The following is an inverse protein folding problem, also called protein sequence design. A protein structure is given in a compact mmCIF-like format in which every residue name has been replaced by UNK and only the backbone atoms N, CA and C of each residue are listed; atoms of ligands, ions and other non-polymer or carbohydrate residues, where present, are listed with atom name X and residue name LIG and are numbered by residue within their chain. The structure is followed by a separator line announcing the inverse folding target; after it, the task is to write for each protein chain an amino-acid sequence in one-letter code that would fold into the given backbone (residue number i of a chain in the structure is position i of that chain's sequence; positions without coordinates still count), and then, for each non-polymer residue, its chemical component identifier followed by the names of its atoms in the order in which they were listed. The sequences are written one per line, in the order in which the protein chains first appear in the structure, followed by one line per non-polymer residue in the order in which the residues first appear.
data_IF_187296875574
#
_entry.id   IF_187296875574
#
_cell.length_a   1.000
_cell.length_b   1.000
_cell.length_c   1.000
_cell.angle_alpha   90.00
_cell.angle_beta   90.00
_cell.angle_gamma   90.00
#
_symmetry.space_group_name_H-M   'P 1'
#
loop_
_entity.id
_entity.type
_entity.pdbx_description
1 polymer ?
#
# COMPACT_ATOMS: atom_id res chain seq x y z
N UNK A 1 -50.75 -31.49 18.94
CA UNK A 1 -49.21 -31.05 18.57
C UNK A 1 -49.32 -29.43 17.54
N UNK A 2 -48.56 -28.54 17.65
CA UNK A 2 -49.14 -27.27 16.71
C UNK A 2 -48.11 -27.25 15.86
N UNK A 3 -48.48 -27.67 14.19
CA UNK A 3 -48.11 -27.56 13.22
C UNK A 3 -47.14 -26.34 13.02
N UNK A 4 -47.51 -25.36 14.21
CA UNK A 4 -46.78 -23.74 13.60
C UNK A 4 -45.82 -23.63 14.31
N UNK A 5 -45.52 -24.36 15.40
CA UNK A 5 -44.19 -24.87 16.48
C UNK A 5 -42.87 -25.54 15.52
N UNK A 6 -43.76 -26.12 14.43
CA UNK A 6 -42.42 -26.81 13.80
C UNK A 6 -42.17 -25.94 12.53
N UNK A 7 -43.26 -25.08 11.93
CA UNK A 7 -42.78 -24.39 11.07
C UNK A 7 -41.67 -23.37 11.53
N UNK A 8 -41.70 -22.32 12.65
CA UNK A 8 -40.75 -22.02 13.25
C UNK A 8 -39.68 -22.37 13.72
N UNK A 9 -39.70 -23.45 14.26
CA UNK A 9 -37.66 -24.80 14.68
C UNK A 9 -37.24 -24.75 13.14
N UNK A 10 -38.37 -25.00 12.41
CA UNK A 10 -37.43 -24.80 10.95
C UNK A 10 -36.68 -24.39 10.57
N UNK A 11 -37.36 -22.54 10.33
CA UNK A 11 -36.42 -22.19 9.86
C UNK A 11 -35.70 -21.11 11.04
N UNK A 12 -36.01 -21.34 12.22
CA UNK A 12 -34.63 -20.68 12.96
C UNK A 12 -33.74 -21.82 12.72
N UNK A 13 -33.40 -23.37 12.47
CA UNK A 13 -32.38 -24.34 12.42
C UNK A 13 -31.66 -23.90 10.50
N UNK A 14 -33.06 -23.06 9.85
CA UNK A 14 -32.08 -22.97 8.22
C UNK A 14 -31.49 -21.96 8.47
N UNK A 15 -31.80 -20.56 9.61
CA UNK A 15 -30.57 -19.38 9.72
C UNK A 15 -29.57 -19.98 10.42
N UNK A 16 -29.23 -20.63 11.31
CA UNK A 16 -28.64 -21.38 12.10
C UNK A 16 -27.40 -21.99 11.18
N UNK A 17 -28.17 -22.79 10.22
CA UNK A 17 -27.10 -23.26 9.42
C UNK A 17 -26.28 -22.34 8.06
N UNK A 18 -27.01 -21.38 8.39
CA UNK A 18 -26.74 -20.66 6.87
C UNK A 18 -25.65 -19.70 7.60
N UNK A 19 -25.83 -19.46 9.12
CA UNK A 19 -24.56 -18.63 9.60
C UNK A 19 -23.69 -19.34 10.18
N UNK A 20 -23.65 -20.61 10.49
CA UNK A 20 -22.85 -21.58 9.94
C UNK A 20 -21.86 -21.84 9.09
N UNK A 21 -22.26 -21.66 7.81
CA UNK A 21 -22.02 -21.51 6.65
C UNK A 21 -20.91 -20.40 6.54
N UNK A 22 -21.89 -19.37 6.57
CA UNK A 22 -21.08 -18.11 6.67
C UNK A 22 -19.77 -17.65 7.45
N UNK A 23 -20.05 -18.70 8.59
CA UNK A 23 -18.87 -18.42 9.40
C UNK A 23 -17.76 -19.39 8.77
N UNK A 24 -17.74 -20.50 8.74
CA UNK A 24 -17.15 -21.75 7.94
C UNK A 24 -16.51 -20.82 7.04
N UNK A 25 -16.95 -19.96 5.97
CA UNK A 25 -16.46 -19.42 4.73
C UNK A 25 -15.52 -18.34 5.11
N UNK A 26 -15.85 -17.70 5.93
CA UNK A 26 -15.44 -16.49 6.61
C UNK A 26 -14.27 -17.00 7.03
N UNK A 27 -13.95 -18.14 8.27
CA UNK A 27 -13.05 -18.67 8.60
C UNK A 27 -11.72 -19.70 7.34
N UNK A 28 -12.55 -19.95 6.59
CA UNK A 28 -11.62 -20.47 5.41
C UNK A 28 -10.96 -19.49 4.71
N UNK A 29 -11.70 -18.71 4.47
CA UNK A 29 -11.00 -17.46 3.49
C UNK A 29 -10.11 -16.72 4.63
N UNK A 30 -10.17 -16.23 5.73
CA UNK A 30 -9.39 -16.40 6.49
C UNK A 30 -8.11 -17.33 7.08
N UNK A 31 -8.37 -18.48 6.67
CA UNK A 31 -7.03 -19.33 6.57
C UNK A 31 -6.10 -19.37 5.49
N UNK A 32 -6.71 -19.03 4.29
CA UNK A 32 -6.28 -18.59 3.11
C UNK A 32 -5.79 -17.60 3.57
N UNK A 33 -5.74 -16.97 3.83
CA UNK A 33 -5.28 -15.31 4.08
C UNK A 33 -4.00 -15.48 5.14
N UNK A 34 -3.76 -16.34 6.30
CA UNK A 34 -2.92 -16.38 6.86
C UNK A 34 -2.15 -17.42 7.20
N UNK A 35 -1.87 -18.28 5.65
CA UNK A 35 -0.90 -19.10 5.53
C UNK A 35 0.05 -18.21 5.55
N UNK A 36 1.09 -18.57 6.47
CA UNK A 36 2.60 -17.64 6.34
C UNK A 36 3.10 -17.77 5.07
N UNK A 37 2.68 -17.46 4.16
CA UNK A 37 3.87 -17.03 3.08
C UNK A 37 5.06 -16.08 3.90
N UNK A 38 6.09 -17.29 4.01
CA UNK A 38 7.43 -16.32 4.16
C UNK A 38 7.53 -15.30 3.24
N UNK A 39 8.49 -14.59 3.84
CA UNK A 39 8.70 -13.10 3.38
C UNK A 39 9.28 -13.47 2.26
N UNK A 40 8.82 -13.59 0.97
CA UNK A 40 10.17 -14.01 -0.14
C UNK A 40 11.08 -12.94 0.01
N UNK A 41 12.02 -13.56 -0.01
CA UNK A 41 13.63 -12.51 -0.02
C UNK A 41 13.81 -12.20 -1.29
N UNK A 42 13.38 -12.39 -2.02
CA UNK A 42 13.48 -12.20 -3.85
C UNK A 42 12.73 -10.63 -4.08
N UNK A 43 12.24 -9.88 -3.18
CA UNK A 43 11.23 -8.83 -3.65
C UNK A 43 11.66 -7.67 -3.40
N UNK A 44 13.41 -7.39 -2.43
CA UNK A 44 14.06 -6.68 -2.68
C UNK A 44 14.44 -6.33 -4.06
N UNK A 45 14.06 -5.72 -4.72
CA UNK A 45 14.35 -4.84 -5.50
C UNK A 45 15.66 -3.88 -4.72
N UNK A 46 16.88 -4.43 -5.36
CA UNK A 46 18.02 -3.52 -4.51
C UNK A 46 18.41 -2.52 -5.35
N UNK A 47 17.68 -0.77 -4.90
CA UNK A 47 17.74 0.38 -5.13
C UNK A 47 19.59 0.54 -4.95
N UNK A 48 20.36 -0.48 -5.57
CA UNK A 48 21.51 0.33 -5.69
C UNK A 48 22.34 1.38 -5.44
N UNK A 49 21.87 2.01 -4.02
CA UNK A 49 22.46 3.61 -3.38
C UNK A 49 23.54 3.07 -3.61
N UNK A 50 24.91 4.24 -3.67
CA UNK A 50 25.38 4.45 -3.04
C UNK A 50 25.59 4.54 -1.46
N UNK A 51 26.20 3.07 -1.18
CA UNK A 51 26.16 3.43 0.64
C UNK A 51 27.26 4.58 1.05
N UNK A 52 26.84 5.77 1.11
CA UNK A 52 27.62 7.00 1.22
C UNK A 52 27.44 6.94 2.84
N UNK A 53 28.77 5.99 3.47
CA UNK A 53 28.89 6.44 4.62
C UNK A 53 29.55 6.95 5.11
N UNK A 54 29.99 7.77 6.14
CA UNK A 54 30.60 8.45 6.70
C UNK A 54 32.75 8.26 6.31
N UNK A 55 32.57 6.93 6.28
CA UNK A 55 33.45 6.38 6.00
C UNK A 55 34.21 6.45 5.34
N UNK A 56 33.57 6.73 3.65
CA UNK A 56 33.36 6.70 2.58
C UNK A 56 34.65 7.95 2.40
N UNK A 57 34.30 9.33 3.15
CA UNK A 57 34.37 10.29 3.21
C UNK A 57 36.34 10.71 4.42
N UNK A 58 36.55 9.45 4.94
CA UNK A 58 37.32 9.45 5.88
C UNK A 58 38.53 8.83 4.67
N UNK A 59 38.05 7.61 3.64
CA UNK A 59 38.87 7.58 2.46
C UNK A 59 39.21 8.07 1.40
N UNK A 60 38.21 9.08 1.10
CA UNK A 60 38.60 10.03 0.38
C UNK A 60 39.66 10.92 0.59
N UNK A 61 39.26 11.43 2.38
CA UNK A 61 40.24 12.60 2.98
C UNK A 61 41.61 11.69 2.65
N UNK A 62 41.75 10.12 3.31
CA UNK A 62 42.76 9.57 2.94
C UNK A 62 43.42 9.75 1.68
N UNK A 63 42.63 9.96 0.73
CA UNK A 63 43.38 9.92 -1.03
C UNK A 63 43.56 11.45 -1.25
N UNK A 64 42.87 12.56 -1.05
CA UNK A 64 43.64 13.40 -1.27
C UNK A 64 44.92 13.57 -0.40
N UNK A 65 44.61 13.24 1.03
CA UNK A 65 46.55 13.64 1.64
C UNK A 65 47.38 12.76 1.33
N UNK A 66 47.36 11.75 0.93
CA UNK A 66 47.99 11.08 0.06
C UNK A 66 48.07 11.58 -1.64
N UNK A 67 47.59 11.85 -2.47
CA UNK A 67 48.42 12.90 -3.24
C UNK A 67 48.91 14.64 -2.90
N UNK A 68 48.08 14.68 -2.36
CA UNK A 68 49.16 15.69 -1.63
C UNK A 68 50.82 15.34 -0.89
N UNK A 69 50.75 14.61 -0.32
CA UNK A 69 52.02 14.34 0.20
C UNK A 69 53.04 13.90 -0.95
N UNK A 70 52.11 12.84 -1.79
CA UNK A 70 52.54 12.65 -3.45
C UNK A 70 53.18 13.77 -4.31
N UNK A 71 52.32 15.22 -4.36
CA UNK A 71 53.22 15.86 -4.78
C UNK A 71 53.57 16.60 -3.76
N UNK A 72 54.15 16.81 -2.59
CA UNK A 72 55.29 17.65 -2.35
C UNK A 72 56.38 17.72 -2.49
N UNK A 73 56.74 16.19 -3.21
CA UNK A 73 58.06 16.50 -3.46
C UNK A 73 58.83 17.59 -5.05
N UNK A 74 57.43 17.99 -5.80
CA UNK A 74 57.41 18.85 -6.49
C UNK A 74 57.32 20.05 -6.22
N UNK A 75 57.07 20.52 -5.08
CA UNK A 75 56.94 22.02 -4.63
C UNK A 75 58.46 22.38 -3.81
N UNK A 76 59.15 21.34 -3.77
CA UNK A 76 60.62 21.69 -2.84
C UNK A 76 61.64 21.78 -3.77
N UNK A 77 61.68 22.76 -4.23
CA UNK A 77 63.56 23.19 -4.67
C UNK A 77 64.99 22.40 -4.03
N UNK A 78 65.30 21.68 -4.79
CA UNK A 78 66.68 21.32 -3.63
C UNK A 78 67.53 22.05 -3.31
N UNK A 79 68.01 22.03 -2.30
CA UNK A 79 69.36 23.05 -1.81
C UNK A 79 68.83 23.66 -0.67
N UNK A 80 67.37 24.17 0.36
CA UNK A 80 67.73 24.50 1.41
C UNK A 80 67.62 23.08 2.81
N UNK A 81 68.23 23.70 3.52
CA UNK A 81 68.81 23.00 4.73
C UNK A 81 66.89 23.08 5.30
N UNK A 82 65.86 22.08 6.00
CA UNK A 82 65.26 22.25 6.61
C UNK A 82 65.05 23.77 7.85
N UNK A 83 64.43 24.86 7.45
CA UNK A 83 64.44 26.06 8.56
C UNK A 83 62.89 24.96 9.22
N UNK A 84 63.64 24.92 10.34
CA UNK A 84 62.97 24.12 11.69
C UNK A 84 62.01 25.65 11.81
N UNK A 85 60.59 25.76 11.30
CA UNK A 85 59.39 25.99 11.58
C UNK A 85 58.91 25.94 12.56
N UNK A 86 59.76 27.06 13.45
CA UNK A 86 60.23 27.87 14.75
C UNK A 86 58.50 28.60 14.53
N UNK A 87 57.88 27.88 15.18
CA UNK A 87 56.17 28.16 15.32
C UNK A 87 56.75 29.56 16.27
N UNK A 88 56.72 30.59 15.73
CA UNK A 88 56.55 32.15 15.79
C UNK A 88 56.10 33.38 15.09
N UNK A 89 55.22 32.94 14.58
CA UNK A 89 53.83 33.68 13.81
C UNK A 89 52.49 33.18 13.91
N UNK A 90 51.83 33.40 14.95
CA UNK A 90 51.38 32.58 15.49
C UNK A 90 49.74 33.98 15.40
N UNK A 91 50.04 35.10 14.87
CA UNK A 91 48.49 35.66 14.52
C UNK A 91 48.60 35.24 12.82
N UNK A 92 48.34 35.65 11.80
CA UNK A 92 48.08 35.05 10.75
C UNK A 92 47.89 34.18 10.10
N UNK A 93 48.54 32.91 10.41
CA UNK A 93 48.42 31.60 10.04
C UNK A 93 47.22 31.06 10.82
N UNK A 94 46.87 31.65 12.07
CA UNK A 94 46.03 30.98 13.32
C UNK A 94 44.68 31.11 12.55
N UNK A 95 44.52 32.14 12.16
CA UNK A 95 43.15 33.00 11.91
C UNK A 95 42.86 32.38 10.23
N UNK A 96 44.00 31.86 9.56
CA UNK A 96 43.72 31.11 8.21
C UNK A 96 43.01 29.75 8.47
N UNK A 97 44.03 29.29 9.70
CA UNK A 97 43.40 28.04 9.93
C UNK A 97 42.24 27.76 10.60
N UNK A 98 41.78 28.90 11.63
CA UNK A 98 40.87 29.20 12.03
C UNK A 98 39.51 29.48 11.17
N UNK A 99 39.63 29.98 9.97
CA UNK A 99 38.82 30.34 9.12
C UNK A 99 38.28 28.85 8.00
N UNK A 100 39.49 28.11 7.44
CA UNK A 100 39.23 27.15 7.39
C UNK A 100 38.71 25.76 8.01
N UNK A 101 38.85 25.86 9.22
CA UNK A 101 37.94 24.53 10.29
C UNK A 101 36.44 25.52 10.27
N UNK A 102 36.14 27.10 10.52
CA UNK A 102 35.23 27.32 10.14
C UNK A 102 33.99 26.69 8.54
N UNK A 103 34.72 26.64 7.61
CA UNK A 103 34.41 26.17 6.67
C UNK A 103 34.01 24.76 6.52
N UNK A 104 35.08 24.26 6.80
CA UNK A 104 34.91 22.60 7.21
C UNK A 104 33.56 22.31 8.22
N UNK A 105 33.36 23.06 8.86
CA UNK A 105 32.18 23.01 10.41
C UNK A 105 30.72 23.03 9.41
N UNK A 106 30.64 24.15 8.55
CA UNK A 106 29.33 24.64 7.86
C UNK A 106 29.32 23.43 6.88
N UNK A 107 30.59 23.56 6.03
CA UNK A 107 29.90 22.22 4.91
C UNK A 107 29.27 20.65 5.60
N UNK A 108 30.07 20.57 6.54
CA UNK A 108 29.54 19.16 7.28
C UNK A 108 28.32 19.25 8.11
N UNK A 109 28.31 20.60 8.56
CA UNK A 109 26.48 20.64 8.76
C UNK A 109 25.16 20.67 7.87
N UNK A 110 25.97 21.32 6.83
CA UNK A 110 25.00 21.40 5.94
C UNK A 110 25.07 19.51 4.89
N UNK A 111 26.08 18.93 4.64
CA UNK A 111 26.11 17.59 4.18
C UNK A 111 24.57 16.66 5.55
N UNK A 112 25.07 17.36 6.27
CA UNK A 112 24.48 16.45 7.59
C UNK A 112 23.05 16.57 7.30
N UNK A 113 22.73 18.17 7.27
CA UNK A 113 21.22 18.62 6.42
C UNK A 113 20.47 18.04 5.56
N UNK A 114 21.40 18.03 4.32
CA UNK A 114 21.09 17.19 2.95
C UNK A 114 20.93 15.68 3.21
N UNK A 115 21.82 15.11 4.28
CA UNK A 115 21.27 13.92 4.07
C UNK A 115 20.18 13.87 4.77
N UNK A 116 19.59 13.85 5.76
CA UNK A 116 18.73 13.99 6.59
C UNK A 116 17.11 14.27 5.36
N UNK A 117 17.93 15.28 4.57
CA UNK A 117 16.63 15.80 3.47
C UNK A 117 16.27 14.56 2.81
N UNK A 118 17.00 14.07 2.31
CA UNK A 118 17.14 12.85 1.45
C UNK A 118 16.90 12.02 1.23
N UNK A 119 17.24 11.30 3.12
CA UNK A 119 16.66 10.15 3.72
C UNK A 119 15.10 10.04 3.76
N UNK A 120 14.68 11.37 4.32
CA UNK A 120 13.16 11.44 4.05
C UNK A 120 12.49 11.65 2.78
N UNK A 121 12.66 11.86 1.78
CA UNK A 121 12.49 11.71 0.26
C UNK A 121 12.49 10.23 0.38
N UNK A 122 13.56 9.90 0.15
CA UNK A 122 13.31 8.57 0.18
C UNK A 122 12.79 7.00 0.78
N UNK A 123 12.43 7.34 2.01
CA UNK A 123 11.68 6.81 2.67
C UNK A 123 9.84 7.52 2.19
N UNK A 124 9.72 8.75 1.72
CA UNK A 124 8.50 9.09 1.42
C UNK A 124 8.11 8.62 -0.25
N UNK A 125 9.36 8.26 -0.90
CA UNK A 125 8.60 7.02 -2.36
C UNK A 125 9.20 5.85 -2.00
N UNK A 126 9.57 5.51 -0.92
CA UNK A 126 9.24 3.88 -0.78
C UNK A 126 7.77 3.64 -0.40
N UNK A 127 7.29 4.37 0.49
CA UNK A 127 5.99 4.33 1.15
C UNK A 127 5.15 4.69 0.04
N UNK A 128 4.83 5.57 -0.62
CA UNK A 128 4.21 5.62 -2.34
C UNK A 128 4.51 4.83 -3.50
N UNK A 129 5.56 4.08 -3.46
CA UNK A 129 5.50 3.33 -4.27
C UNK A 129 4.77 1.99 -3.99
N UNK A 130 5.16 1.57 -2.66
CA UNK A 130 4.28 0.50 -1.86
C UNK A 130 2.85 0.38 -1.86
N UNK A 131 2.42 1.85 -1.62
CA UNK A 131 1.13 1.94 -1.63
C UNK A 131 0.34 1.92 -2.76
N UNK A 132 1.26 2.38 -3.88
CA UNK A 132 0.45 2.32 -5.36
C UNK A 132 0.29 0.72 -5.99
N UNK A 133 1.67 0.19 -5.64
CA UNK A 133 1.84 -1.63 -5.98
C UNK A 133 0.39 -2.29 -5.31
N UNK A 134 0.46 -1.75 -4.13
CA UNK A 134 -0.82 -2.23 -2.98
C UNK A 134 -2.15 -2.15 -3.62
N UNK A 135 -2.46 -0.80 -3.99
CA UNK A 135 -3.70 0.03 -4.71
C UNK A 135 -3.81 -0.70 -5.92
N UNK A 136 -3.27 -1.42 -6.79
CA UNK A 136 -3.17 -1.90 -7.87
C UNK A 136 -3.53 -3.21 -7.95
N UNK A 137 -2.87 -3.98 -7.07
CA UNK A 137 -3.55 -4.99 -6.46
C UNK A 137 -4.57 -5.57 -6.16
N UNK A 138 -4.90 -4.30 -5.00
CA UNK A 138 -6.27 -4.50 -4.47
C UNK A 138 -7.26 -4.18 -5.90
N UNK A 139 -7.26 -3.24 -6.22
CA UNK A 139 -7.84 -2.45 -7.68
C UNK A 139 -8.32 -4.36 -8.64
N UNK A 140 -7.17 -4.71 -8.81
CA UNK A 140 -6.95 -5.76 -9.42
C UNK A 140 -7.82 -6.97 -9.18
N UNK A 141 -7.57 -7.51 -7.52
CA UNK A 141 -8.75 -8.46 -7.26
C UNK A 141 -10.23 -7.84 -7.03
N UNK A 142 -10.24 -6.76 -6.73
CA UNK A 142 -11.66 -6.21 -7.00
C UNK A 142 -12.44 -6.19 -8.54
N UNK A 143 -11.57 -6.44 -9.36
CA UNK A 143 -12.03 -6.47 -10.45
C UNK A 143 -12.51 -8.00 -11.07
N UNK A 144 -12.18 -8.92 -10.32
CA UNK A 144 -11.53 -10.13 -10.60
C UNK A 144 -13.01 -10.89 -9.63
N UNK A 145 -13.10 -10.03 -8.81
CA UNK A 145 -14.07 -10.82 -7.87
C UNK A 145 -15.64 -10.37 -8.21
N UNK A 146 -15.77 -8.84 -8.85
CA UNK A 146 -16.77 -9.07 -9.35
C UNK A 146 -17.11 -9.18 -10.75
N UNK A 147 -16.36 -9.86 -11.28
CA UNK A 147 -16.62 -10.38 -12.78
C UNK A 147 -16.66 -11.87 -11.88
N UNK A 148 -16.42 -13.03 -11.22
CA UNK A 148 -16.71 -14.10 -10.76
C UNK A 148 -18.08 -13.87 -10.07
N UNK A 149 -18.44 -13.01 -9.41
CA UNK A 149 -19.85 -12.73 -8.80
C UNK A 149 -21.19 -12.60 -9.83
N UNK A 150 -20.75 -11.91 -11.06
CA UNK A 150 -21.40 -12.02 -12.53
C UNK A 150 -21.73 -12.15 -13.00
N UNK A 151 -20.08 -13.70 -13.03
CA UNK A 151 -20.66 -14.91 -14.34
C UNK A 151 -21.52 -15.97 -13.31
N UNK A 152 -21.31 -16.12 -11.22
CA UNK A 152 -22.01 -16.80 -10.89
C UNK A 152 -23.80 -16.42 -10.61
N UNK A 153 -23.68 -14.97 -10.54
CA UNK A 153 -25.62 -14.40 -10.61
C UNK A 153 -25.84 -15.02 -12.51
N UNK A 154 -25.11 -14.92 -13.57
CA UNK A 154 -25.62 -14.77 -14.56
C UNK A 154 -25.98 -16.73 -14.59
N UNK A 155 -25.04 -17.37 -14.37
CA UNK A 155 -25.67 -18.94 -14.48
C UNK A 155 -27.14 -19.20 -13.59
N UNK A 156 -26.98 -18.54 -12.46
CA UNK A 156 -28.03 -18.71 -11.56
C UNK A 156 -29.43 -18.14 -12.12
N UNK A 157 -29.57 -16.95 -13.13
CA UNK A 157 -30.57 -15.87 -13.07
C UNK A 157 -30.53 -17.74 -14.96
N UNK A 158 -29.77 -18.10 -15.53
CA UNK A 158 -29.61 -18.60 -16.40
C UNK A 158 -30.80 -19.75 -15.91
N UNK A 159 -30.40 -20.76 -15.02
CA UNK A 159 -30.92 -21.74 -14.16
C UNK A 159 -32.20 -21.31 -13.83
N UNK A 160 -32.79 -20.06 -13.14
CA UNK A 160 -34.60 -19.64 -12.94
C UNK A 160 -34.99 -19.24 -13.80
N UNK A 161 -34.59 -18.68 -14.86
CA UNK A 161 -35.00 -18.89 -16.07
C UNK A 161 -35.49 -20.23 -17.10
N UNK A 162 -34.66 -20.93 -16.77
CA UNK A 162 -34.70 -22.22 -17.67
C UNK A 162 -35.91 -22.82 -16.35
N UNK A 163 -35.97 -22.98 -15.24
CA UNK A 163 -37.00 -23.60 -14.19
C UNK A 163 -38.17 -22.89 -14.58
N UNK A 164 -38.32 -21.56 -14.89
CA UNK A 164 -39.76 -20.86 -14.79
C UNK A 164 -40.68 -21.11 -16.17
N UNK A 165 -39.42 -20.64 -17.63
CA UNK A 165 -39.68 -21.07 -18.84
C UNK A 165 -40.55 -22.46 -18.39
N UNK A 166 -40.06 -23.62 -17.95
CA UNK A 166 -39.97 -24.89 -17.84
C UNK A 166 -41.82 -25.30 -17.07
N UNK A 167 -41.88 -24.44 -16.10
CA UNK A 167 -43.34 -24.36 -15.06
C UNK A 167 -44.06 -23.84 -15.77
N UNK A 168 -43.99 -22.78 -16.55
CA UNK A 168 -44.91 -22.07 -17.59
C UNK A 168 -45.52 -22.72 -18.79
N UNK A 169 -44.31 -23.30 -19.22
CA UNK A 169 -44.37 -23.89 -20.62
C UNK A 169 -45.52 -25.21 -20.42
N UNK A 170 -45.62 -25.86 -19.22
CA UNK A 170 -46.71 -27.04 -19.00
C UNK A 170 -48.32 -26.31 -19.14
N UNK A 171 -48.06 -24.79 -18.21
CA UNK A 171 -49.71 -24.11 -18.30
C UNK A 171 -49.70 -23.58 -19.58
N UNK A 172 -48.85 -22.90 -20.32
CA UNK A 172 -49.23 -22.70 -21.62
C UNK A 172 -49.78 -23.91 -22.23
N UNK A 173 -49.13 -25.17 -22.52
CA UNK A 173 -49.64 -26.08 -23.21
C UNK A 173 -50.72 -26.64 -22.77
N UNK A 174 -51.25 -26.27 -21.50
CA UNK A 174 -52.28 -26.47 -21.60
C UNK A 174 -53.34 -25.59 -21.87
N UNK A 175 -53.57 -24.36 -21.60
CA UNK A 175 -54.31 -23.64 -22.03
C UNK A 175 -54.07 -23.74 -23.92
N UNK A 176 -53.21 -23.40 -24.52
CA UNK A 176 -52.89 -23.62 -25.96
C UNK A 176 -53.85 -25.12 -26.85
N UNK A 177 -53.81 -26.04 -25.74
CA UNK A 177 -54.61 -27.38 -25.83
C UNK A 177 -56.27 -27.06 -25.92
N UNK A 178 -56.17 -26.31 -24.84
CA UNK A 178 -57.73 -25.87 -24.55
C UNK A 178 -58.43 -25.13 -25.75
N UNK A 179 -57.93 -24.41 -26.39
CA UNK A 179 -57.99 -23.38 -27.47
C UNK A 179 -58.06 -23.97 -29.01
N UNK A 180 -57.38 -25.34 -29.46
CA UNK A 180 -57.51 -26.38 -30.03
C UNK A 180 -59.39 -27.17 -30.41
N UNK A 181 -59.66 -27.02 -29.35
CA UNK A 181 -60.83 -27.81 -28.96
C UNK A 181 -62.05 -27.65 -29.98
N UNK A 182 -62.63 -28.13 -30.73
CA UNK A 182 -63.67 -27.94 -31.52
C UNK A 182 -65.10 -27.48 -31.05
N UNK A 183 -65.71 -26.73 -31.44
CA UNK A 183 -66.82 -25.48 -30.96
C UNK A 183 -66.65 -24.89 -29.69
N UNK A 184 -65.42 -24.55 -29.43
CA UNK A 184 -65.44 -23.40 -28.90
C UNK A 184 -65.70 -22.25 -29.18
N UNK A 185 -66.63 -21.27 -28.53
CA UNK A 185 -67.14 -20.34 -28.80
C UNK A 185 -66.01 -18.83 -28.88
N UNK A 186 -66.15 -17.99 -29.43
CA UNK A 186 -65.40 -16.85 -29.80
C UNK A 186 -65.07 -16.03 -28.31
N UNK A 187 -65.89 -15.92 -27.95
CA UNK A 187 -65.95 -15.10 -26.39
C UNK A 187 -64.37 -16.24 -25.57
N UNK A 188 -64.91 -17.42 -25.55
CA UNK A 188 -64.09 -18.30 -24.75
C UNK A 188 -62.60 -18.46 -25.35
N UNK A 189 -62.60 -18.10 -26.98
CA UNK A 189 -61.48 -18.10 -27.26
C UNK A 189 -60.55 -16.84 -27.04
N UNK A 190 -61.54 -16.01 -27.10
CA UNK A 190 -60.82 -14.68 -26.00
C UNK A 190 -60.09 -14.63 -24.94
N UNK A 191 -61.11 -15.10 -24.09
CA UNK A 191 -60.64 -15.53 -22.55
C UNK A 191 -59.43 -16.32 -22.62
N UNK A 192 -59.63 -17.42 -23.45
CA UNK A 192 -58.41 -18.18 -23.27
C UNK A 192 -56.89 -17.32 -23.70
N UNK A 193 -56.93 -16.70 -24.75
CA UNK A 193 -55.42 -16.23 -24.98
C UNK A 193 -55.41 -15.11 -24.31
N UNK A 194 -56.25 -14.02 -23.48
CA UNK A 194 -56.13 -13.04 -22.64
C UNK A 194 -55.13 -13.65 -21.28
N UNK A 195 -55.54 -15.03 -21.36
CA UNK A 195 -55.03 -15.62 -19.81
C UNK A 195 -53.46 -16.28 -20.12
N UNK A 196 -53.16 -16.52 -21.78
CA UNK A 196 -51.72 -17.14 -21.96
C UNK A 196 -51.50 -15.78 -22.12
N UNK A 197 -51.94 -14.60 -22.52
CA UNK A 197 -50.87 -13.15 -22.44
C UNK A 197 -50.58 -13.04 -20.90
N UNK A 198 -51.50 -12.89 -20.70
CA UNK A 198 -51.48 -12.48 -18.94
C UNK A 198 -49.80 -13.52 -18.13
N UNK A 199 -49.83 -15.31 -18.57
CA UNK A 199 -48.82 -15.65 -18.31
C UNK A 199 -47.99 -15.64 -18.82
N UNK A 200 -47.69 -15.01 -19.98
CA UNK A 200 -46.10 -14.82 -20.88
C UNK A 200 -46.30 -13.60 -20.12
N UNK A 201 -46.49 -12.47 -20.02
CA UNK A 201 -46.42 -11.50 -19.22
C UNK A 201 -45.88 -11.60 -17.63
N UNK A 202 -46.69 -12.37 -17.16
CA UNK A 202 -46.32 -12.40 -15.89
C UNK A 202 -44.84 -13.59 -15.57
N UNK A 203 -44.48 -14.37 -16.71
CA UNK A 203 -42.63 -15.01 -16.87
C UNK A 203 -42.30 -13.78 -17.07
N UNK A 204 -42.98 -13.29 -18.13
CA UNK A 204 -41.46 -11.90 -18.36
C UNK A 204 -41.31 -11.20 -17.23
N UNK A 205 -42.22 -10.34 -16.05
CA UNK A 205 -41.79 -9.85 -15.44
C UNK A 205 -41.11 -10.40 -14.14
N UNK A 206 -41.68 -11.54 -13.80
CA UNK A 206 -41.08 -12.55 -13.22
C UNK A 206 -38.98 -12.91 -13.24
N UNK A 207 -38.76 -12.87 -14.17
CA UNK A 207 -37.68 -12.78 -14.72
C UNK A 207 -36.82 -11.63 -14.76
N UNK A 208 -37.69 -10.61 -14.97
CA UNK A 208 -36.83 -9.13 -15.20
C UNK A 208 -36.85 -8.89 -13.65
N UNK A 209 -37.88 -8.85 -12.66
CA UNK A 209 -37.82 -8.74 -11.21
C UNK A 209 -36.41 -9.45 -10.62
N UNK A 210 -36.30 -10.65 -10.86
CA UNK A 210 -35.33 -11.31 -10.89
C UNK A 210 -33.82 -10.76 -11.36
N UNK A 211 -33.42 -10.60 -12.10
CA UNK A 211 -32.55 -10.02 -12.87
C UNK A 211 -32.31 -8.71 -12.27
N UNK A 212 -33.49 -7.82 -11.86
CA UNK A 212 -33.05 -6.53 -11.03
C UNK A 212 -32.38 -6.77 -9.55
N UNK A 213 -33.33 -7.53 -8.87
CA UNK A 213 -32.57 -7.95 -7.58
C UNK A 213 -30.92 -8.73 -7.58
N UNK A 214 -30.80 -9.37 -8.63
CA UNK A 214 -28.92 -9.73 -8.89
C UNK A 214 -28.19 -8.36 -9.13
N UNK A 215 -28.87 -7.56 -10.25
CA UNK A 215 -28.07 -6.49 -10.48
C UNK A 215 -27.90 -5.58 -9.38
N UNK A 216 -28.78 -5.51 -8.21
CA UNK A 216 -28.90 -4.90 -7.03
C UNK A 216 -27.84 -5.13 -5.89
N UNK A 217 -28.02 -6.53 -5.86
CA UNK A 217 -26.90 -7.39 -4.90
C UNK A 217 -25.51 -7.14 -5.30
N UNK A 218 -25.57 -7.06 -6.77
CA UNK A 218 -24.10 -7.28 -7.23
C UNK A 218 -23.27 -5.73 -6.64
N UNK A 219 -24.18 -4.04 -7.06
CA UNK A 219 -24.02 -3.04 -6.71
C UNK A 219 -23.59 -2.90 -5.34
N UNK A 220 -24.19 -3.94 -4.43
CA UNK A 220 -23.92 -3.56 -2.92
C UNK A 220 -23.19 -4.22 -2.46
N UNK A 221 -22.83 -5.54 -3.36
CA UNK A 221 -21.27 -6.45 -3.29
C UNK A 221 -19.61 -5.46 -3.39
N UNK A 222 -20.25 -4.82 -4.55
CA UNK A 222 -18.99 -4.20 -5.37
C UNK A 222 -19.00 -2.68 -4.24
N UNK A 223 -20.10 -2.24 -3.79
CA UNK A 223 -19.64 -0.62 -2.89
C UNK A 223 -19.19 -1.33 -1.25
N UNK A 224 -20.01 -2.72 -1.32
CA UNK A 224 -19.18 -3.05 0.33
C UNK A 224 -17.91 -3.72 0.30
N UNK A 225 -17.25 -4.41 -1.09
CA UNK A 225 -15.88 -4.68 -1.32
C UNK A 225 -14.76 -3.36 -1.67
N UNK A 226 -15.44 -2.11 -2.34
CA UNK A 226 -14.57 -1.04 -2.24
C UNK A 226 -14.48 -0.67 -0.93
N UNK A 227 -15.17 -0.16 -0.17
CA UNK A 227 -15.57 0.25 1.44
C UNK A 227 -14.41 -0.31 2.43
N UNK A 228 -14.17 -1.99 2.27
CA UNK A 228 -13.15 -2.50 2.98
C UNK A 228 -12.00 -2.85 2.51
N UNK A 229 -11.61 -2.41 1.08
CA UNK A 229 -10.76 -2.05 0.53
C UNK A 229 -9.57 -1.02 1.21
N UNK A 230 -10.84 0.16 1.15
CA UNK A 230 -10.18 1.49 1.20
C UNK A 230 -9.88 1.78 2.61
N UNK A 231 -10.46 1.12 3.64
CA UNK A 231 -10.08 0.71 5.11
C UNK A 231 -9.04 -0.04 5.26
N UNK A 232 -8.55 -1.10 4.37
CA UNK A 232 -7.34 -1.69 4.06
C UNK A 232 -6.14 -1.15 3.87
N UNK A 233 -6.60 -0.17 3.14
CA UNK A 233 -5.18 0.67 2.34
C UNK A 233 -4.90 1.60 3.03
N UNK A 234 -5.90 2.44 4.00
CA UNK A 234 -5.62 3.19 4.74
C UNK A 234 -4.68 3.01 5.83
N UNK A 235 -5.06 1.42 6.50
CA UNK A 235 -4.71 0.87 7.48
C UNK A 235 -3.41 0.60 7.51
N UNK A 236 -2.98 -0.26 5.74
CA UNK A 236 -1.63 -0.08 5.61
C UNK A 236 -0.23 0.88 5.22
N UNK A 237 -1.45 1.98 4.63
CA UNK A 237 -0.85 3.43 4.95
C UNK A 237 -0.14 3.71 5.83
N UNK A 238 -0.66 3.92 7.07
CA UNK A 238 -0.46 4.35 8.59
C UNK A 238 0.43 3.49 8.70
N UNK A 239 0.52 2.24 8.91
CA UNK A 239 1.64 0.96 9.06
C UNK A 239 2.79 1.30 8.45
N UNK A 240 2.71 1.86 6.64
CA UNK A 240 3.81 2.19 6.40
C UNK A 240 4.50 3.80 7.10
N UNK A 241 3.57 4.54 7.27
CA UNK A 241 4.52 5.96 7.90
C UNK A 241 4.97 5.42 9.19
N UNK A 242 3.91 4.64 10.18
CA UNK A 242 5.26 4.00 11.55
C UNK A 242 6.16 3.89 10.87
N UNK A 243 6.56 2.78 10.25
CA UNK A 243 7.63 2.01 10.05
C UNK A 243 8.82 3.13 9.24
N UNK A 244 7.91 3.85 8.20
CA UNK A 244 9.32 4.80 7.94
C UNK A 244 9.83 5.56 8.50
N UNK A 245 8.56 6.29 9.76
CA UNK A 245 9.11 7.29 11.00
C UNK A 245 9.79 6.65 11.66
N UNK A 246 9.40 5.58 12.39
CA UNK A 246 10.64 4.84 13.17
C UNK A 246 12.12 4.47 12.72
N UNK A 247 12.29 3.78 11.29
CA UNK A 247 13.37 4.15 10.75
C UNK A 247 13.90 5.35 10.60
N UNK A 248 13.47 6.45 10.15
CA UNK A 248 13.91 7.86 10.01
C UNK A 248 14.15 8.37 11.40
N UNK A 249 13.75 8.40 12.55
CA UNK A 249 14.02 8.54 13.92
C UNK A 249 15.38 7.54 14.23
N UNK A 250 15.85 6.64 13.83
CA UNK A 250 16.44 5.68 14.19
C UNK A 250 18.07 5.81 13.44
N UNK A 251 17.77 6.64 11.81
CA UNK A 251 18.67 6.61 11.35
C UNK A 251 19.31 8.42 11.54
N UNK A 252 18.34 8.98 11.61
CA UNK A 252 18.65 10.62 11.94
C UNK A 252 19.72 10.58 13.67
N UNK A 253 18.93 9.85 14.18
CA UNK A 253 20.04 9.72 15.21
C UNK A 253 21.36 9.09 15.34
N UNK A 254 21.64 8.24 14.44
CA UNK A 254 22.82 7.41 13.87
C UNK A 254 23.76 8.68 13.53
N UNK A 255 23.06 9.51 12.39
CA UNK A 255 23.82 10.20 11.79
C UNK A 255 24.57 11.88 12.69
N UNK A 256 23.46 11.98 13.61
CA UNK A 256 23.94 12.95 14.52
C UNK A 256 24.52 12.48 16.08
N UNK A 257 24.67 11.29 15.99
CA UNK A 257 26.03 10.32 16.77
C UNK A 257 27.35 10.71 16.29
N UNK A 258 27.05 10.13 14.96
CA UNK A 258 28.51 10.11 14.34
C UNK A 258 28.70 11.65 13.91
N UNK A 259 28.25 12.14 13.84
CA UNK A 259 28.24 13.85 13.39
C UNK A 259 28.75 14.44 15.07
N UNK A 260 28.42 14.30 16.28
CA UNK A 260 29.01 14.32 17.61
C UNK A 260 30.01 13.69 17.66
N UNK A 261 29.92 12.49 17.17
CA UNK A 261 31.33 11.74 17.64
C UNK A 261 32.71 12.20 17.25
N UNK A 262 32.41 12.89 15.51
CA UNK A 262 33.42 13.30 14.66
C UNK A 262 33.97 14.86 15.30
N UNK A 263 33.16 15.46 16.50
CA UNK A 263 33.49 16.81 16.81
C UNK A 263 33.90 16.53 18.07
N UNK A 264 33.31 15.36 18.74
CA UNK A 264 34.63 15.67 19.98
C UNK A 264 36.04 14.60 19.62
N UNK A 265 36.07 14.16 18.10
CA UNK A 265 37.57 13.68 18.18
C UNK A 265 38.39 14.78 17.57
N UNK A 266 37.74 16.34 17.03
CA UNK A 266 38.59 17.48 16.70
C UNK A 266 38.67 18.24 17.57
N UNK A 267 39.54 18.29 18.15
CA UNK A 267 39.68 19.29 19.60
C UNK A 267 39.34 20.82 19.18
N UNK A 268 40.61 20.91 17.76
CA UNK A 268 40.84 22.27 17.41
C UNK A 268 39.63 23.15 17.00
N UNK A 269 38.12 22.32 16.46
CA UNK A 269 36.69 22.48 16.58
C UNK A 269 35.75 22.46 17.65
N UNK A 270 36.24 21.91 18.26
CA UNK A 270 35.50 21.86 19.69
C UNK A 270 36.50 23.13 20.80
N UNK A 271 37.44 23.90 20.28
CA UNK A 271 38.43 25.10 20.60
C UNK A 271 37.48 26.23 19.95
N UNK A 272 37.58 25.84 19.07
CA UNK A 272 36.42 27.45 18.07
C UNK A 272 35.23 27.34 18.21
N UNK A 273 34.58 26.61 18.71
CA UNK A 273 32.46 26.64 19.09
C UNK A 273 32.77 26.85 20.67
N UNK A 274 33.91 26.76 21.02
CA UNK A 274 34.09 27.18 23.21
C UNK A 274 34.53 28.72 23.05
N UNK A 275 35.37 29.21 21.99
CA UNK A 275 35.61 30.73 22.03
C UNK A 275 34.37 31.67 21.36
N UNK A 276 33.85 31.23 20.41
CA UNK A 276 32.46 31.67 20.07
C UNK A 276 31.20 31.91 21.30
N UNK A 277 31.17 30.95 21.69
CA UNK A 277 29.95 30.88 22.77
C UNK A 277 30.70 32.06 24.40
N UNK A 278 31.91 32.06 24.10
CA UNK A 278 32.18 33.34 25.22
C UNK A 278 32.41 34.77 24.69
N UNK A 279 32.62 34.50 23.10
CA UNK A 279 32.81 35.88 22.80
C UNK A 279 30.79 36.24 22.95
N UNK A 280 29.97 35.21 22.61
CA UNK A 280 28.64 35.58 22.68
C UNK A 280 27.98 35.95 24.08
N UNK A 281 28.59 36.18 25.22
CA UNK A 281 28.33 36.16 26.61
C UNK A 281 28.45 36.85 27.46
N UNK A 282 29.31 38.03 26.59
CA UNK A 282 29.74 39.57 27.19
C UNK A 282 28.84 40.34 26.62
N UNK A 283 27.88 40.37 27.44
CA UNK A 283 27.05 41.53 27.71
C UNK A 283 26.67 41.89 29.03
#
# INVERSE_FOLDING_TARGET
MNKQKIGALMISFFIFMFLLLCLGGVLLWLAQRYSPLAPDPTEREIVLLPDLKWRAYDRLRGEVQDLVGQFRWQMEKPGREPAALTFGEQGLLAEEGKEALRIELAERQALLTEEIKLRRRLIDLEINSRLQQRKNHTAYLLKKAEEERRQQQATELADFQRQKEKEYSIKLAALRFKMEIPDLTSADRSRLAAEVAALEEELAALIEDQSETFQQELAQYVAAQQQAALVELEAYRRQLEAEGNARFDREQRELEEEFNAWLQRNEAVQALLTESIKEKVIF
#
